data_IF_158885253297
#
_entry.id   IF_158885253297
#
_cell.length_a   1.000
_cell.length_b   1.000
_cell.length_c   1.000
_cell.angle_alpha   90.00
_cell.angle_beta   90.00
_cell.angle_gamma   90.00
#
_symmetry.space_group_name_H-M   'P 1'
#
loop_
_entity.id
_entity.type
_entity.pdbx_description
1 polymer ?
#
# COMPACT_ATOMS: atom_id res chain seq x y z
N UNK A 1 -15.10 -1.56 -6.90
CA UNK A 1 -14.65 -0.11 -7.22
C UNK A 1 -14.65 0.28 -5.85
N UNK A 2 -15.80 0.79 -5.48
CA UNK A 2 -15.96 2.22 -4.49
C UNK A 2 -15.19 1.92 -2.73
N UNK A 3 -14.95 0.78 -2.39
CA UNK A 3 -14.51 0.27 -1.32
C UNK A 3 -13.35 0.26 -1.33
N UNK A 4 -12.34 0.10 -2.89
CA UNK A 4 -10.91 0.48 -3.26
C UNK A 4 -10.66 1.66 -2.89
N UNK A 5 -11.67 2.87 -3.51
CA UNK A 5 -11.67 4.21 -3.38
C UNK A 5 -11.49 4.93 -2.16
N UNK A 6 -12.52 3.97 -1.44
CA UNK A 6 -12.95 4.66 0.25
C UNK A 6 -10.92 4.52 0.61
N UNK A 7 -10.80 2.88 0.38
CA UNK A 7 -9.46 2.47 1.52
C UNK A 7 -8.28 3.15 0.86
N UNK A 8 -8.26 3.37 -0.21
CA UNK A 8 -6.98 4.11 -0.57
C UNK A 8 -6.68 5.85 -0.20
N UNK A 9 -8.04 6.34 -0.23
CA UNK A 9 -8.43 7.62 0.31
C UNK A 9 -8.19 8.03 1.78
N UNK A 10 -8.67 6.62 2.70
CA UNK A 10 -8.76 6.80 3.86
C UNK A 10 -7.24 6.45 4.55
N UNK A 11 -6.73 5.54 3.88
CA UNK A 11 -4.78 5.40 4.26
C UNK A 11 -4.10 6.13 3.52
N UNK A 12 -4.32 7.14 2.64
CA UNK A 12 -3.41 8.07 1.64
C UNK A 12 -3.31 9.28 3.20
N UNK A 13 -4.49 9.41 3.60
CA UNK A 13 -4.95 10.63 4.74
C UNK A 13 -4.79 10.31 6.13
N UNK A 14 -4.50 9.32 6.35
CA UNK A 14 -4.56 8.89 7.71
C UNK A 14 -3.65 9.01 9.15
N UNK A 15 -2.74 10.01 7.97
CA UNK A 15 -1.03 10.16 8.89
C UNK A 15 -1.88 11.98 8.94
N UNK A 16 -2.52 12.71 8.06
CA UNK A 16 -2.88 13.92 8.36
C UNK A 16 -4.14 14.05 8.93
N UNK A 17 -4.65 12.99 8.95
CA UNK A 17 -6.26 12.80 9.90
C UNK A 17 -5.66 12.89 11.70
N UNK A 18 -4.18 11.68 11.78
CA UNK A 18 -3.52 11.77 13.57
C UNK A 18 -3.29 12.80 13.49
N UNK A 19 -2.62 13.78 12.88
CA UNK A 19 -1.86 14.96 13.28
C UNK A 19 -2.67 16.20 13.80
N UNK A 20 -3.73 16.69 12.42
CA UNK A 20 -4.61 17.68 12.69
C UNK A 20 -5.69 17.47 13.27
N UNK A 21 -6.25 16.29 12.63
CA UNK A 21 -7.52 15.73 13.67
C UNK A 21 -7.67 15.18 14.87
N UNK A 22 -6.73 14.47 16.04
CA UNK A 22 -6.46 13.49 16.47
C UNK A 22 -5.27 14.36 17.88
N UNK A 23 -4.46 15.22 17.03
CA UNK A 23 -3.50 16.10 18.19
C UNK A 23 -2.40 15.03 18.14
N UNK A 24 -1.84 13.94 17.31
CA UNK A 24 -1.15 13.08 17.65
C UNK A 24 0.23 13.70 17.12
N UNK A 25 1.64 13.39 17.57
CA UNK A 25 2.62 13.81 17.50
C UNK A 25 3.55 13.02 16.02
N UNK A 26 3.71 13.65 14.61
CA UNK A 26 4.15 13.20 13.60
C UNK A 26 4.86 12.28 12.95
N UNK A 27 6.03 12.26 14.22
CA UNK A 27 6.63 10.91 13.85
C UNK A 27 5.89 9.61 14.63
N UNK A 28 4.86 9.82 15.42
CA UNK A 28 3.97 8.65 15.93
C UNK A 28 2.65 8.11 15.03
N UNK A 29 1.93 9.36 14.37
CA UNK A 29 1.18 8.95 13.34
C UNK A 29 1.71 8.63 12.09
N UNK A 30 2.97 8.94 12.04
CA UNK A 30 3.92 8.27 10.95
C UNK A 30 3.82 6.30 11.20
N UNK A 31 4.39 6.41 12.19
CA UNK A 31 4.23 4.79 12.97
C UNK A 31 2.87 4.28 12.86
N UNK A 32 1.59 4.80 13.29
CA UNK A 32 0.58 4.29 13.61
C UNK A 32 -0.05 4.15 11.95
N UNK A 33 0.17 4.87 11.08
CA UNK A 33 -0.24 4.65 9.93
C UNK A 33 0.47 3.52 8.92
N UNK A 34 1.82 3.30 9.09
CA UNK A 34 2.78 2.28 8.99
C UNK A 34 2.32 0.73 9.46
N UNK A 35 1.47 0.91 10.72
CA UNK A 35 1.46 -0.22 11.45
C UNK A 35 -0.26 -0.48 10.48
N UNK A 36 -0.89 0.53 10.43
CA UNK A 36 -2.64 0.62 9.77
C UNK A 36 -2.61 -0.34 8.28
N UNK A 37 -1.48 0.47 7.32
CA UNK A 37 -1.26 -0.01 6.13
C UNK A 37 -0.25 -1.45 5.92
N UNK A 38 -0.05 -1.83 7.10
CA UNK A 38 0.54 -3.30 7.27
C UNK A 38 -0.59 -4.27 7.22
N UNK A 39 -1.61 -3.72 8.13
CA UNK A 39 -2.70 -4.74 8.60
C UNK A 39 -3.58 -4.66 7.16
N UNK A 40 -3.77 -3.31 6.54
CA UNK A 40 -4.77 -3.37 5.45
C UNK A 40 -4.17 -3.93 3.94
N UNK A 41 -2.90 -3.96 4.47
CA UNK A 41 -2.39 -4.95 3.10
C UNK A 41 -2.24 -6.29 3.19
N UNK A 42 -1.89 -7.07 4.79
CA UNK A 42 -1.99 -8.73 5.08
C UNK A 42 -3.34 -8.75 5.43
N UNK A 43 -4.92 -7.99 5.39
CA UNK A 43 -5.91 -8.27 5.30
C UNK A 43 -6.25 -9.68 4.24
N UNK A 44 -6.27 -9.21 2.97
CA UNK A 44 -6.63 -10.02 1.77
C UNK A 44 -5.89 -11.39 1.71
N UNK A 45 -4.76 -11.48 2.22
CA UNK A 45 -4.08 -12.95 2.51
C UNK A 45 -5.04 -14.06 3.31
N UNK A 46 -5.42 -12.98 4.29
CA UNK A 46 -6.12 -13.56 5.58
C UNK A 46 -8.24 -14.25 5.10
N UNK A 47 -8.02 -12.73 4.04
CA UNK A 47 -9.34 -12.89 3.80
C UNK A 47 -9.31 -14.23 2.95
N UNK A 48 -8.00 -14.27 1.53
CA UNK A 48 -8.17 -15.57 0.86
C UNK A 48 -8.43 -16.85 1.83
N UNK A 49 -7.31 -17.16 2.97
CA UNK A 49 -7.06 -18.55 3.48
C UNK A 49 -8.38 -18.58 3.91
N UNK A 50 -9.34 -17.91 5.06
CA UNK A 50 -10.82 -18.14 5.55
C UNK A 50 -12.09 -18.33 4.38
N UNK A 51 -11.54 -17.70 3.08
CA UNK A 51 -12.34 -17.96 1.65
C UNK A 51 -12.72 -19.64 1.67
N UNK A 52 -11.33 -20.00 0.91
CA UNK A 52 -10.82 -21.23 0.80
C UNK A 52 -10.81 -22.04 1.99
N UNK A 53 -10.55 -21.85 2.99
CA UNK A 53 -10.65 -23.44 3.83
C UNK A 53 -11.92 -23.34 4.69
N UNK A 54 -12.87 -22.47 4.62
CA UNK A 54 -14.06 -22.62 6.32
C UNK A 54 -15.16 -21.92 5.14
N UNK A 55 -15.27 -21.09 4.87
CA UNK A 55 -16.75 -19.73 4.95
C UNK A 55 -17.18 -19.69 2.96
N UNK A 56 -15.92 -20.28 2.54
CA UNK A 56 -16.34 -19.44 0.74
C UNK A 56 -16.26 -17.82 0.65
N UNK A 57 -16.23 -17.86 -0.63
CA UNK A 57 -15.88 -16.29 -1.20
C UNK A 57 -17.13 -15.07 -0.73
N UNK A 58 -18.06 -15.81 -1.11
CA UNK A 58 -19.30 -15.27 -0.61
C UNK A 58 -19.65 -14.59 0.49
N UNK A 59 -19.72 -15.14 1.59
CA UNK A 59 -19.57 -14.62 2.99
C UNK A 59 -18.24 -14.52 3.01
N UNK A 60 -17.11 -14.49 3.00
CA UNK A 60 -16.10 -13.34 3.18
C UNK A 60 -16.32 -12.23 2.79
N UNK A 61 -16.87 -12.26 1.47
CA UNK A 61 -17.41 -10.46 0.97
C UNK A 61 -18.16 -9.97 1.71
N UNK A 62 -19.91 -10.67 1.78
CA UNK A 62 -20.30 -10.43 2.67
C UNK A 62 -20.17 -9.47 4.21
N UNK A 63 -19.31 -10.14 4.88
CA UNK A 63 -18.62 -9.90 5.97
C UNK A 63 -18.26 -8.57 5.78
N UNK A 64 -17.19 -8.73 4.76
CA UNK A 64 -16.37 -7.49 4.30
C UNK A 64 -16.87 -6.28 4.13
N UNK A 65 -17.93 -6.39 3.30
CA UNK A 65 -18.71 -5.12 2.58
C UNK A 65 -18.99 -4.49 3.99
N UNK A 66 -19.92 -5.44 4.84
CA UNK A 66 -20.60 -4.95 6.15
C UNK A 66 -19.84 -4.22 7.35
N UNK A 67 -18.28 -4.97 7.32
CA UNK A 67 -17.24 -4.44 8.12
C UNK A 67 -16.95 -2.71 7.51
N UNK A 68 -16.37 -2.69 6.29
CA UNK A 68 -15.88 -1.35 5.43
C UNK A 68 -17.21 -0.24 6.47
N UNK A 69 -18.67 -0.77 5.76
CA UNK A 69 -19.24 0.08 5.82
C UNK A 69 -19.47 1.02 7.45
N UNK A 70 -19.48 -0.39 8.69
CA UNK A 70 -18.79 -0.10 9.53
C UNK A 70 -18.18 0.63 10.02
N UNK A 71 -16.85 0.67 9.56
CA UNK A 71 -15.58 0.96 9.80
C UNK A 71 -15.59 2.63 9.47
N UNK A 72 -16.29 3.10 8.31
CA UNK A 72 -16.84 4.40 7.21
C UNK A 72 -17.69 4.76 8.34
N UNK A 73 -18.56 4.57 9.35
CA UNK A 73 -19.68 4.89 9.48
C UNK A 73 -18.64 5.17 10.93
N UNK A 74 -18.05 4.56 11.62
CA UNK A 74 -17.28 4.81 13.07
C UNK A 74 -15.65 6.35 12.58
N UNK A 75 -15.42 6.17 11.35
CA UNK A 75 -14.50 7.23 10.74
C UNK A 75 -15.34 8.26 10.74
N UNK A 76 -16.49 8.38 10.88
CA UNK A 76 -17.61 9.70 10.05
C UNK A 76 -17.58 9.97 11.97
N UNK A 77 -18.40 8.90 12.58
CA UNK A 77 -18.43 9.28 13.81
C UNK A 77 -16.94 10.41 14.85
N UNK A 78 -16.47 9.53 14.54
CA UNK A 78 -15.17 10.35 15.12
C UNK A 78 -14.77 11.94 14.94
N UNK A 79 -15.28 12.11 13.63
CA UNK A 79 -15.37 13.77 12.89
C UNK A 79 -16.17 14.49 12.98
N UNK A 80 -17.33 13.96 13.56
CA UNK A 80 -18.46 14.77 13.94
C UNK A 80 -18.79 15.06 15.61
N UNK A 81 -18.46 13.92 16.09
CA UNK A 81 -18.76 13.74 17.43
C UNK A 81 -17.38 14.43 18.27
N UNK A 82 -17.86 15.66 19.09
CA UNK A 82 -16.72 15.91 19.79
C UNK A 82 -16.75 15.84 21.33
N UNK A 83 -17.10 14.61 21.65
CA UNK A 83 -16.75 13.50 22.62
C UNK A 83 -15.91 12.46 22.00
N UNK A 84 -15.75 12.21 20.87
CA UNK A 84 -14.46 10.83 20.12
C UNK A 84 -13.46 11.49 19.41
N UNK A 85 -13.36 12.61 19.27
CA UNK A 85 -12.26 13.34 18.90
C UNK A 85 -11.32 14.59 19.94
N UNK A 86 -10.39 14.74 20.36
CA UNK A 86 -9.90 15.77 21.15
C UNK A 86 -10.48 17.39 20.17
N UNK A 87 -10.39 18.64 21.14
CA UNK A 87 -10.74 19.83 20.92
C UNK A 87 -9.55 20.17 19.84
N UNK A 88 -9.35 21.86 18.92
CA UNK A 88 -9.32 22.12 18.00
C UNK A 88 -7.94 22.69 19.12
N UNK A 89 -6.63 22.45 18.30
CA UNK A 89 -5.55 22.88 19.14
C UNK A 89 -5.65 24.66 18.84
N UNK A 90 -5.48 25.46 19.67
CA UNK A 90 -6.00 27.03 19.78
C UNK A 90 -4.55 27.81 20.52
N UNK A 91 -3.56 28.73 20.01
CA UNK A 91 -2.74 29.33 20.62
C UNK A 91 -3.39 30.34 21.50
N UNK A 92 -3.35 30.43 22.92
CA UNK A 92 -1.69 29.94 23.04
C UNK A 92 -1.67 28.83 23.95
N UNK A 93 -3.09 28.25 24.28
CA UNK A 93 -3.11 27.08 24.74
C UNK A 93 -1.90 25.59 24.15
N UNK A 94 -1.26 24.78 25.07
CA UNK A 94 -0.86 23.81 24.37
C UNK A 94 -2.02 22.74 23.69
N UNK A 95 -1.70 22.30 22.81
CA UNK A 95 -2.92 20.92 22.33
C UNK A 95 -3.17 19.78 22.85
N UNK A 96 -4.25 19.52 23.43
CA UNK A 96 -3.84 18.43 24.17
C UNK A 96 -3.78 17.01 23.18
N UNK A 97 -3.36 15.63 24.39
CA UNK A 97 -3.23 14.90 23.08
C UNK A 97 -4.63 14.13 23.50
N UNK A 98 -4.67 13.06 22.22
CA UNK A 98 -6.06 12.19 22.08
C UNK A 98 -6.13 11.32 23.63
N UNK A 99 -7.66 11.04 24.32
CA UNK A 99 -7.84 10.26 25.19
C UNK A 99 -7.82 9.14 24.49
N UNK A 100 -7.45 7.75 25.94
CA UNK A 100 -7.22 6.06 25.10
C UNK A 100 -8.71 5.75 24.39
N UNK A 101 -9.92 7.08 24.70
CA UNK A 101 -11.21 6.09 24.04
C UNK A 101 -11.17 6.63 22.81
N UNK A 102 -10.83 7.66 22.91
CA UNK A 102 -10.70 8.08 21.18
C UNK A 102 -10.28 7.93 20.25
N UNK A 103 -8.87 7.37 20.75
CA UNK A 103 -7.97 6.17 19.53
C UNK A 103 -8.23 4.71 19.48
N UNK A 104 -9.08 4.17 20.91
CA UNK A 104 -9.50 3.04 20.94
C UNK A 104 -11.42 2.96 19.60
N UNK A 105 -11.21 4.01 19.91
CA UNK A 105 -12.64 4.11 18.44
C UNK A 105 -12.51 4.55 16.74
N UNK A 106 -11.18 4.99 17.20
CA UNK A 106 -10.75 5.30 15.69
C UNK A 106 -9.68 3.67 15.31
N UNK A 107 -9.25 3.33 16.10
CA UNK A 107 -8.56 1.83 15.84
C UNK A 107 -9.33 0.83 15.68
N UNK A 108 -10.42 0.79 16.31
CA UNK A 108 -11.77 0.30 16.05
C UNK A 108 -12.47 0.23 14.46
N UNK A 109 -12.13 1.11 13.88
CA UNK A 109 -12.57 2.08 12.76
C UNK A 109 -11.50 1.42 11.24
N UNK A 110 -10.26 1.80 12.24
CA UNK A 110 -8.83 1.13 11.05
C UNK A 110 -9.50 -0.90 11.39
N UNK A 111 -9.27 -1.54 12.33
CA UNK A 111 -9.46 -2.57 11.82
C UNK A 111 -10.49 -3.35 11.40
N UNK A 112 -11.71 -2.42 10.97
CA UNK A 112 -13.17 -2.99 10.40
C UNK A 112 -12.76 -2.36 8.65
N UNK A 113 -12.13 -1.54 8.65
CA UNK A 113 -11.92 -1.12 7.26
C UNK A 113 -10.55 -2.24 6.83
N UNK A 114 -9.47 -2.70 7.59
CA UNK A 114 -8.15 -3.39 7.33
C UNK A 114 -9.45 -4.68 7.03
N UNK A 115 -10.33 -5.39 7.59
CA UNK A 115 -11.16 -6.58 7.39
C UNK A 115 -12.39 -6.16 6.29
N UNK A 116 -12.90 -4.96 5.82
CA UNK A 116 -13.21 -4.70 4.87
C UNK A 116 -12.38 -4.93 3.29
N UNK A 117 -11.20 -4.81 3.47
CA UNK A 117 -10.14 -5.00 2.49
C UNK A 117 -9.81 -6.08 2.27
N UNK A 118 -9.71 -7.04 3.30
CA UNK A 118 -9.57 -8.39 3.56
C UNK A 118 -10.38 -8.98 2.53
N UNK A 119 -11.56 -8.93 2.21
CA UNK A 119 -13.10 -9.63 1.32
C UNK A 119 -12.84 -9.23 0.49
N UNK A 120 -12.74 -7.65 0.33
CA UNK A 120 -12.88 -7.08 -0.98
C UNK A 120 -11.97 -6.67 -2.27
N UNK A 121 -10.89 -7.30 -2.03
CA UNK A 121 -9.71 -7.07 -2.48
C UNK A 121 -9.59 -8.60 -3.46
N UNK A 122 -9.57 -9.97 -3.47
CA UNK A 122 -9.02 -10.87 -4.07
C UNK A 122 -10.17 -11.55 -4.06
N UNK A 123 -11.22 -11.59 -3.06
CA UNK A 123 -12.65 -12.85 -2.98
C UNK A 123 -13.56 -12.14 -3.61
N UNK A 124 -13.27 -10.59 -3.71
CA UNK A 124 -14.65 -9.85 -4.75
C UNK A 124 -14.05 -9.96 -6.07
N UNK A 125 -12.46 -9.97 -6.31
CA UNK A 125 -12.45 -10.39 -8.04
C UNK A 125 -12.66 -12.00 -8.36
N UNK A 126 -12.05 -12.82 -7.67
CA UNK A 126 -12.78 -14.50 -7.54
C UNK A 126 -13.98 -14.71 -7.92
N UNK A 127 -14.97 -14.12 -7.11
CA UNK A 127 -16.72 -14.34 -7.16
C UNK A 127 -16.77 -13.48 -8.50
N UNK A 128 -16.35 -12.28 -8.80
CA UNK A 128 -16.83 -12.10 -10.14
C UNK A 128 -16.68 -12.40 -11.55
N UNK A 129 -15.31 -12.93 -11.27
CA UNK A 129 -14.67 -14.20 -12.34
C UNK A 129 -15.14 -15.45 -12.53
N UNK A 130 -15.81 -15.93 -11.76
CA UNK A 130 -16.52 -17.17 -11.61
C UNK A 130 -18.23 -17.05 -12.11
N UNK A 131 -18.69 -15.76 -12.24
CA UNK A 131 -19.55 -15.73 -13.19
C UNK A 131 -19.68 -16.18 -14.51
N UNK A 132 -18.31 -15.75 -15.22
CA UNK A 132 -18.48 -15.90 -16.81
C UNK A 132 -17.72 -17.36 -16.59
N UNK A 133 -18.35 -18.01 -18.19
CA UNK A 133 -17.73 -19.48 -18.14
C UNK A 133 -16.75 -19.45 -19.69
N UNK A 134 -16.78 -19.03 -19.69
CA UNK A 134 -15.11 -18.37 -20.60
C UNK A 134 -13.89 -17.90 -20.67
N UNK A 135 -12.57 -18.19 -20.86
CA UNK A 135 -11.63 -17.64 -20.37
C UNK A 135 -11.45 -16.13 -21.01
N UNK A 136 -12.24 -15.96 -22.30
CA UNK A 136 -11.96 -15.03 -22.65
C UNK A 136 -12.39 -14.17 -22.25
N UNK A 137 -13.98 -14.09 -21.62
CA UNK A 137 -14.53 -13.35 -20.84
C UNK A 137 -14.32 -13.02 -19.18
N UNK A 138 -13.54 -13.99 -18.72
CA UNK A 138 -12.83 -13.92 -16.96
C UNK A 138 -12.02 -12.96 -17.47
N UNK A 139 -10.49 -13.27 -18.53
CA UNK A 139 -9.52 -12.38 -18.61
C UNK A 139 -10.04 -10.93 -19.25
N UNK A 140 -11.11 -10.22 -19.94
CA UNK A 140 -11.58 -9.24 -19.73
C UNK A 140 -11.92 -8.06 -18.69
N UNK A 141 -12.33 -9.61 -17.76
CA UNK A 141 -13.38 -9.11 -16.86
C UNK A 141 -12.12 -8.52 -15.47
N UNK A 142 -10.60 -9.50 -15.35
CA UNK A 142 -9.77 -9.20 -14.62
C UNK A 142 -8.64 -7.89 -15.73
N UNK A 143 -8.94 -7.33 -16.33
CA UNK A 143 -8.40 -6.17 -17.28
C UNK A 143 -9.10 -5.15 -17.06
N UNK A 144 -10.63 -5.24 -17.28
CA UNK A 144 -11.62 -3.93 -15.97
C UNK A 144 -11.47 -3.69 -14.90
N UNK A 145 -11.42 -5.12 -14.00
CA UNK A 145 -11.00 -4.78 -12.94
C UNK A 145 -9.73 -4.11 -12.13
N UNK A 146 -9.07 -4.17 -12.85
CA UNK A 146 -7.19 -3.62 -12.99
C UNK A 146 -7.88 -1.92 -12.80
N UNK A 147 -8.28 -2.00 -13.88
CA UNK A 147 -8.35 -0.57 -14.49
C UNK A 147 -9.20 0.25 -13.49
N UNK A 148 -9.89 -0.36 -13.63
CA UNK A 148 -10.75 0.39 -12.63
C UNK A 148 -10.36 0.64 -10.94
N UNK A 149 -9.82 -0.80 -10.57
CA UNK A 149 -8.93 -0.21 -9.19
C UNK A 149 -7.93 0.73 -8.84
N UNK A 150 -7.08 1.21 -10.27
CA UNK A 150 -6.24 1.84 -10.59
C UNK A 150 -6.94 3.25 -10.47
N UNK A 151 -7.79 3.38 -11.40
CA UNK A 151 -8.67 4.69 -11.20
C UNK A 151 -9.32 4.96 -9.63
N UNK A 152 -10.05 3.87 -9.44
CA UNK A 152 -10.53 4.06 -8.02
C UNK A 152 -9.21 4.67 -6.74
N UNK A 153 -8.30 4.34 -6.85
CA UNK A 153 -6.94 4.90 -6.06
C UNK A 153 -6.78 6.15 -6.30
N UNK A 154 -6.83 6.60 -7.63
CA UNK A 154 -5.89 7.75 -7.91
C UNK A 154 -7.16 8.91 -7.51
N UNK A 155 -8.48 8.24 -7.88
CA UNK A 155 -9.38 8.97 -7.16
C UNK A 155 -9.77 9.07 -5.71
N UNK A 156 -9.46 8.58 -5.20
CA UNK A 156 -9.18 8.10 -4.02
C UNK A 156 -8.16 9.29 -3.20
N UNK A 157 -7.42 8.89 -3.63
CA UNK A 157 -5.82 10.11 -3.21
C UNK A 157 -6.12 10.71 -3.63
N UNK A 158 -7.02 11.40 -4.52
CA UNK A 158 -6.96 13.35 -4.87
C UNK A 158 -8.50 13.68 -4.57
N UNK A 159 -9.69 13.24 -5.25
CA UNK A 159 -11.33 13.64 -4.78
C UNK A 159 -11.53 13.73 -3.54
N UNK A 160 -11.22 12.68 -2.52
CA UNK A 160 -11.46 11.70 -1.50
C UNK A 160 -10.36 12.78 -0.29
N UNK A 161 -9.67 12.81 -0.81
CA UNK A 161 -8.13 13.47 -0.01
C UNK A 161 -8.24 15.14 -0.21
N UNK A 162 -8.61 15.68 -1.15
CA UNK A 162 -9.44 16.68 -1.42
C UNK A 162 -10.06 16.99 -0.32
N UNK A 163 -11.79 16.42 -0.61
CA UNK A 163 -12.65 17.08 0.41
C UNK A 163 -11.95 16.76 1.58
N UNK A 164 -11.86 15.49 2.10
CA UNK A 164 -10.89 15.79 3.94
C UNK A 164 -10.20 17.10 4.08
N UNK A 165 -9.01 17.46 3.46
CA UNK A 165 -8.40 18.59 3.71
C UNK A 165 -8.95 19.81 3.54
N UNK A 166 -10.08 20.05 2.29
CA UNK A 166 -10.77 21.18 2.42
C UNK A 166 -11.58 21.47 2.65
N UNK A 167 -12.74 20.74 2.45
CA UNK A 167 -14.10 21.25 3.16
C UNK A 167 -14.25 20.27 4.79
N UNK A 168 -13.24 19.84 5.04
CA UNK A 168 -13.23 19.13 7.00
C UNK A 168 -13.19 17.36 6.49
N UNK A 169 -13.03 17.33 7.37
CA UNK A 169 -13.02 15.45 8.05
C UNK A 169 -14.51 14.66 8.41
N UNK A 170 -15.17 15.70 8.53
CA UNK A 170 -16.35 15.00 8.45
C UNK A 170 -17.56 14.91 7.12
N UNK A 171 -17.41 15.80 6.17
CA UNK A 171 -17.33 15.57 4.53
C UNK A 171 -16.69 14.51 3.99
N UNK A 172 -15.50 14.48 4.22
CA UNK A 172 -14.87 13.63 3.79
C UNK A 172 -15.18 12.10 4.05
N UNK A 173 -15.86 12.03 5.43
CA UNK A 173 -15.76 10.50 5.82
C UNK A 173 -16.92 10.31 5.66
N UNK A 174 -17.96 11.27 5.74
CA UNK A 174 -19.75 10.94 5.38
C UNK A 174 -19.71 10.42 3.61
N UNK A 175 -18.48 11.15 3.07
CA UNK A 175 -19.03 10.92 1.37
C UNK A 175 -18.25 9.25 1.27
N UNK A 176 -17.48 9.00 2.29
CA UNK A 176 -16.61 7.86 2.21
C UNK A 176 -17.95 6.29 2.44
N UNK A 177 -18.84 7.05 4.13
CA UNK A 177 -19.52 5.95 4.16
C UNK A 177 -20.86 5.90 3.08
N UNK A 178 -20.77 7.15 2.82
CA UNK A 178 -22.27 7.15 1.52
C UNK A 178 -21.52 6.65 0.47
N UNK A 179 -20.97 6.66 -0.30
CA UNK A 179 -19.90 5.05 -1.43
C UNK A 179 -19.52 3.62 -0.46
N UNK A 180 -19.51 3.29 0.47
CA UNK A 180 -19.80 2.42 0.67
C UNK A 180 -21.06 1.39 1.60
N UNK A 181 -22.17 2.16 1.83
CA UNK A 181 -23.52 2.21 1.73
C UNK A 181 -24.04 1.67 0.46
N UNK A 182 -23.25 2.58 -0.40
CA UNK A 182 -24.46 2.25 -1.91
C UNK A 182 -23.77 0.81 -2.16
N UNK A 183 -22.44 0.54 -2.15
CA UNK A 183 -21.49 -0.48 -2.42
C UNK A 183 -22.24 -1.66 -1.76
N UNK A 184 -22.69 -1.53 -0.14
CA UNK A 184 -23.35 -2.19 0.53
C UNK A 184 -24.63 -2.52 -0.06
N UNK A 185 -25.19 -1.96 -0.69
CA UNK A 185 -26.73 -2.41 -0.96
C UNK A 185 -26.77 -3.01 -2.46
N UNK A 186 -25.94 -2.62 -3.56
CA UNK A 186 -25.17 -3.23 -4.55
C UNK A 186 -25.06 -4.60 -4.34
N UNK A 187 -24.23 -5.09 -2.93
CA UNK A 187 -23.98 -6.30 -3.26
C UNK A 187 -25.26 -6.76 -2.27
N UNK A 188 -26.29 -6.16 -1.84
CA UNK A 188 -27.51 -6.87 -1.21
C UNK A 188 -28.85 -7.37 -2.03
N UNK A 189 -29.00 -6.61 -2.65
CA UNK A 189 -29.87 -6.44 -4.02
C UNK A 189 -28.80 -7.58 -5.44
N UNK A 190 -27.35 -7.23 -5.47
CA UNK A 190 -27.22 -8.10 -6.54
C UNK A 190 -27.36 -9.67 -5.99
N UNK A 191 -26.90 -9.87 -4.85
CA UNK A 191 -26.63 -11.36 -4.08
C UNK A 191 -27.79 -12.17 -4.93
N UNK A 192 -28.96 -12.47 -4.89
CA UNK A 192 -29.95 -13.18 -6.01
C UNK A 192 -29.01 -14.09 -7.04
N UNK A 193 -28.82 -12.75 -7.84
CA UNK A 193 -28.25 -12.99 -9.08
C UNK A 193 -26.79 -13.99 -9.33
N UNK A 194 -26.30 -13.69 -8.19
CA UNK A 194 -24.88 -14.50 -8.05
C UNK A 194 -24.99 -16.39 -8.68
N UNK A 195 -24.15 -16.69 -9.16
CA UNK A 195 -24.38 -18.03 -9.71
C UNK A 195 -23.29 -18.77 -7.81
N UNK A 196 -23.67 -19.40 -7.20
CA UNK A 196 -22.98 -19.59 -6.34
C UNK A 196 -22.11 -21.20 -6.36
N UNK A 197 -21.07 -21.00 -6.42
CA UNK A 197 -20.00 -21.79 -6.57
C UNK A 197 -19.80 -22.59 -5.59
N UNK A 198 -19.92 -23.88 -5.32
CA UNK A 198 -19.38 -24.75 -4.60
C UNK A 198 -18.03 -24.68 -3.78
N UNK A 199 -18.21 -24.44 -2.45
CA UNK A 199 -16.70 -24.65 -1.86
C UNK A 199 -16.09 -25.69 -2.04
N UNK A 200 -14.77 -25.41 -2.56
CA UNK A 200 -13.51 -26.44 -3.40
C UNK A 200 -12.59 -27.11 -1.73
N UNK A 201 -13.57 -27.38 -1.24
CA UNK A 201 -12.49 -28.12 -0.09
C UNK A 201 -11.71 -29.21 -0.41
N UNK A 202 -10.57 -28.54 -0.51
CA UNK A 202 -9.26 -30.10 -0.88
C UNK A 202 -8.93 -30.36 0.18
N UNK A 203 -9.19 -31.90 0.46
CA UNK A 203 -8.77 -32.45 2.00
C UNK A 203 -8.08 -32.79 2.29
N UNK A 204 -6.80 -32.57 1.81
CA UNK A 204 -5.08 -33.28 2.22
C UNK A 204 -4.00 -32.07 1.93
N UNK A 205 -4.16 -31.06 3.15
CA UNK A 205 -3.52 -29.90 3.25
C UNK A 205 -1.89 -30.31 3.77
N UNK A 206 -2.01 -31.35 4.18
CA UNK A 206 -0.04 -31.83 5.04
C UNK A 206 0.61 -31.80 4.01
N UNK A 207 0.27 -32.96 3.37
CA UNK A 207 1.56 -33.86 2.22
C UNK A 207 1.48 -32.93 1.38
N UNK A 208 0.98 -32.42 0.55
CA UNK A 208 0.86 -31.17 -0.87
C UNK A 208 1.66 -29.84 0.09
N UNK A 209 1.52 -29.62 1.19
CA UNK A 209 2.14 -28.25 1.83
C UNK A 209 3.47 -27.93 1.95
N UNK A 210 3.95 -29.75 2.66
CA UNK A 210 5.59 -29.82 2.72
C UNK A 210 6.27 -29.86 1.89
N UNK A 211 5.49 -30.17 0.63
CA UNK A 211 6.42 -30.36 -1.05
C UNK A 211 6.54 -29.21 -1.24
N UNK A 212 5.87 -28.49 -1.34
CA UNK A 212 5.63 -26.93 -1.86
C UNK A 212 5.99 -26.00 -0.97
N UNK A 213 6.13 -26.36 0.20
CA UNK A 213 7.19 -25.35 1.28
C UNK A 213 8.83 -25.22 0.90
N UNK A 214 9.01 -26.79 0.46
CA UNK A 214 10.64 -26.81 -0.24
C UNK A 214 10.62 -25.61 -1.18
N UNK A 215 9.81 -25.82 -2.12
CA UNK A 215 10.16 -25.02 -3.32
C UNK A 215 10.18 -23.23 -2.99
N UNK A 216 8.79 -23.09 -2.26
CA UNK A 216 9.01 -21.31 -1.61
C UNK A 216 10.33 -21.24 -0.84
N UNK A 217 11.02 -21.91 -0.08
CA UNK A 217 11.96 -22.18 0.70
C UNK A 217 13.62 -21.34 -0.57
N UNK A 218 13.46 -21.72 -1.86
CA UNK A 218 14.63 -21.52 -2.29
C UNK A 218 13.92 -19.64 -2.55
N UNK A 219 12.82 -19.31 -2.87
CA UNK A 219 12.62 -18.02 -3.23
C UNK A 219 12.74 -17.34 -2.03
N UNK A 220 12.38 -17.47 -1.07
CA UNK A 220 13.15 -16.35 0.00
C UNK A 220 14.14 -15.59 0.14
N UNK A 221 15.24 -15.93 -0.19
CA UNK A 221 16.17 -14.83 -0.35
C UNK A 221 16.13 -14.04 -1.12
N UNK A 222 15.32 -13.88 -2.48
CA UNK A 222 14.76 -13.04 -3.33
C UNK A 222 13.36 -12.16 -2.80
N UNK A 223 12.39 -13.08 -2.20
CA UNK A 223 11.39 -12.61 -1.68
C UNK A 223 11.80 -11.55 -0.56
N UNK A 224 12.70 -12.21 0.51
CA UNK A 224 13.09 -11.08 1.40
C UNK A 224 13.97 -9.40 1.01
N UNK A 225 14.58 -9.81 -0.18
CA UNK A 225 14.93 -8.31 -0.72
C UNK A 225 13.56 -7.54 -1.00
N UNK A 226 12.95 -8.02 -1.52
CA UNK A 226 11.39 -7.57 -1.56
C UNK A 226 11.16 -6.81 -0.17
N UNK A 227 10.90 -7.47 0.24
CA UNK A 227 10.64 -6.90 2.05
C UNK A 227 11.76 -5.46 2.05
N UNK A 228 12.91 -5.58 2.11
CA UNK A 228 13.47 -4.37 2.14
C UNK A 228 13.37 -3.17 1.65
N UNK A 229 12.90 -3.56 0.21
CA UNK A 229 12.57 -2.12 -0.46
C UNK A 229 11.14 -2.12 -0.33
N UNK A 230 10.41 -2.95 -0.24
CA UNK A 230 9.30 -2.50 0.11
C UNK A 230 9.70 -1.15 1.31
N UNK A 231 10.08 -1.96 2.87
CA UNK A 231 9.72 -1.05 4.29
C UNK A 231 10.64 0.37 3.45
N UNK A 232 11.73 0.38 2.73
CA UNK A 232 12.31 1.69 2.51
C UNK A 232 11.46 2.43 1.45
N UNK A 233 10.34 1.95 0.84
CA UNK A 233 9.51 2.69 0.36
C UNK A 233 8.44 3.44 0.81
N UNK A 234 7.69 2.45 2.10
CA UNK A 234 6.77 2.54 3.05
C UNK A 234 7.31 3.88 4.13
N UNK A 235 8.52 4.07 4.19
CA UNK A 235 9.41 4.88 5.07
C UNK A 235 9.30 6.36 4.28
N UNK A 236 9.97 5.84 3.13
CA UNK A 236 9.75 7.08 2.14
C UNK A 236 8.59 7.73 1.96
N UNK A 237 7.14 7.01 1.78
CA UNK A 237 5.88 7.61 1.16
C UNK A 237 5.37 7.70 2.73
N UNK A 238 5.61 7.57 4.17
CA UNK A 238 5.17 8.27 5.27
C UNK A 238 6.08 9.42 5.35
N UNK A 239 7.19 9.66 5.10
CA UNK A 239 7.77 10.99 5.58
C UNK A 239 7.40 12.00 4.12
N UNK A 240 7.27 11.91 3.35
CA UNK A 240 6.89 12.37 2.15
C UNK A 240 5.88 13.46 2.30
N UNK A 241 4.76 12.65 3.37
CA UNK A 241 3.27 13.78 3.23
C UNK A 241 3.80 14.47 4.85
N UNK A 242 4.72 14.06 5.62
CA UNK A 242 5.68 14.94 6.73
C UNK A 242 5.91 16.35 5.81
N UNK A 243 6.51 16.12 5.36
CA UNK A 243 7.59 16.62 3.81
C UNK A 243 6.58 17.88 3.77
N UNK A 244 5.73 17.27 2.66
CA UNK A 244 4.48 18.23 2.14
C UNK A 244 3.51 18.86 2.89
N UNK A 245 3.45 18.25 4.46
CA UNK A 245 2.77 19.33 5.29
C UNK A 245 3.55 20.71 5.89
N UNK A 246 5.12 20.34 5.57
CA UNK A 246 5.99 21.73 6.17
C UNK A 246 6.20 22.56 4.66
N UNK A 247 5.77 21.97 3.50
CA UNK A 247 5.78 22.88 2.25
C UNK A 247 4.66 23.92 2.08
N UNK A 248 4.71 24.82 0.97
CA UNK A 248 4.03 25.67 0.08
C UNK A 248 3.51 24.82 -0.79
N UNK A 249 2.06 24.75 -0.71
CA UNK A 249 0.74 23.01 -1.22
C UNK A 249 0.47 24.00 -2.46
N UNK A 250 0.04 25.48 -2.09
CA UNK A 250 -0.71 26.25 -3.46
C UNK A 250 0.10 26.36 -4.58
N UNK A 251 -0.88 26.17 -5.56
CA UNK A 251 -0.84 26.05 -6.92
C UNK A 251 -1.45 27.17 -7.37
N UNK A 252 -2.16 27.67 -7.21
CA UNK A 252 -3.28 28.83 -7.84
C UNK A 252 -3.70 29.77 -6.15
N UNK A 253 -4.03 30.85 -6.19
CA UNK A 253 -5.15 31.54 -4.68
C UNK A 253 -6.01 30.85 -4.15
N UNK A 254 -6.35 30.00 -5.41
CA UNK A 254 -7.87 29.11 -4.50
C UNK A 254 -7.99 27.21 -4.22
N UNK A 255 -6.45 26.89 -4.85
CA UNK A 255 -6.12 25.25 -5.13
C UNK A 255 -4.56 25.25 -4.46
N UNK A 256 -4.91 24.17 -3.54
CA UNK A 256 -3.61 23.83 -3.02
C UNK A 256 -3.53 22.00 -3.23
N UNK A 257 -2.66 21.62 -3.16
CA UNK A 257 -2.75 19.86 -3.20
C UNK A 257 -2.72 19.46 -2.01
N UNK A 258 -3.40 18.49 -1.51
CA UNK A 258 -3.70 17.68 -0.15
C UNK A 258 -1.68 17.11 0.14
N UNK A 259 -1.45 17.17 1.41
CA UNK A 259 -0.31 16.79 1.89
C UNK A 259 -0.89 15.14 1.95
N UNK A 260 -1.37 14.29 1.79
CA UNK A 260 -1.95 12.61 1.83
C UNK A 260 -1.95 12.72 0.11
N UNK A 261 -2.38 13.66 -0.62
CA UNK A 261 -2.37 13.41 -2.08
C UNK A 261 -1.05 12.99 -2.73
N UNK A 262 0.19 13.26 -2.61
CA UNK A 262 1.42 13.12 -3.08
C UNK A 262 1.66 12.02 -3.56
N UNK A 263 1.47 11.03 -2.98
CA UNK A 263 1.54 9.76 -3.56
C UNK A 263 0.53 9.33 -4.73
N UNK A 264 -0.39 10.32 -5.20
CA UNK A 264 -1.11 9.97 -6.54
C UNK A 264 0.21 10.50 -7.95
N UNK A 265 0.97 10.60 -7.50
CA UNK A 265 2.08 10.80 -8.97
C UNK A 265 2.74 9.45 -9.19
N UNK A 266 3.38 9.06 -7.57
CA UNK A 266 3.74 7.89 -8.00
C UNK A 266 2.35 6.32 -8.16
N UNK A 267 1.75 6.45 -8.51
CA UNK A 267 0.14 5.45 -8.81
C UNK A 267 -0.16 6.40 -10.28
N UNK A 268 0.23 6.89 -10.50
CA UNK A 268 -0.16 7.76 -11.79
C UNK A 268 0.82 7.52 -13.03
N UNK A 269 2.22 7.81 -12.37
CA UNK A 269 3.30 7.47 -13.24
C UNK A 269 3.30 5.62 -13.38
N UNK A 270 3.10 5.12 -12.57
CA UNK A 270 3.52 3.54 -12.66
C UNK A 270 2.21 2.87 -13.73
N UNK A 271 0.82 3.36 -13.29
CA UNK A 271 -0.23 3.24 -14.56
C UNK A 271 -0.12 3.27 -15.36
N UNK A 272 0.46 4.56 -15.89
CA UNK A 272 1.13 5.30 -17.32
C UNK A 272 2.08 4.45 -17.62
N UNK A 273 2.88 4.26 -17.15
CA UNK A 273 4.72 3.62 -17.68
C UNK A 273 4.18 1.90 -17.88
N UNK A 274 3.43 1.10 -17.07
CA UNK A 274 3.00 0.06 -17.10
C UNK A 274 2.58 0.07 -18.33
N UNK A 275 1.34 1.12 -19.15
CA UNK A 275 0.24 0.64 -20.02
C UNK A 275 1.52 0.98 -21.43
N UNK A 276 2.24 1.67 -21.10
CA UNK A 276 3.10 2.29 -22.53
C UNK A 276 4.23 1.26 -22.49
N UNK A 277 4.72 0.49 -21.28
CA UNK A 277 5.22 -1.18 -21.48
C UNK A 277 4.79 -2.14 -22.47
N UNK A 278 3.62 -2.12 -21.96
CA UNK A 278 2.55 -3.04 -22.48
C UNK A 278 2.44 -2.56 -24.09
N UNK A 279 1.77 -1.79 -24.66
CA UNK A 279 1.45 -1.28 -25.85
C UNK A 279 3.10 -1.07 -26.76
N UNK A 280 4.15 -1.05 -26.29
CA UNK A 280 5.50 -0.90 -27.25
C UNK A 280 6.34 -2.79 -27.04
N UNK A 281 5.53 -3.51 -26.43
CA UNK A 281 5.96 -4.99 -26.07
C UNK A 281 6.76 -5.24 -25.72
N UNK A 282 7.66 -4.43 -24.70
CA UNK A 282 9.04 -4.47 -24.53
C UNK A 282 8.92 -5.48 -23.46
N UNK A 283 9.38 -6.58 -24.22
CA UNK A 283 9.82 -7.63 -23.35
C UNK A 283 11.28 -8.06 -22.48
N UNK A 284 10.72 -7.34 -21.17
CA UNK A 284 11.76 -7.51 -19.96
C UNK A 284 11.58 -8.65 -19.10
N UNK A 285 12.73 -9.21 -18.94
CA UNK A 285 12.47 -10.41 -18.30
C UNK A 285 12.10 -10.17 -16.49
N UNK A 286 11.88 -11.06 -15.98
CA UNK A 286 11.07 -10.88 -14.94
C UNK A 286 12.32 -10.43 -13.64
N UNK A 287 13.41 -10.95 -13.70
CA UNK A 287 14.29 -10.57 -13.00
C UNK A 287 15.08 -9.73 -13.06
N UNK A 288 15.16 -9.29 -14.57
CA UNK A 288 15.71 -7.80 -15.09
C UNK A 288 14.93 -6.74 -14.94
N UNK A 289 13.22 -6.75 -14.87
CA UNK A 289 12.31 -5.78 -14.11
C UNK A 289 12.39 -5.80 -12.39
N UNK A 290 12.75 -6.63 -11.67
CA UNK A 290 12.91 -6.21 -10.13
C UNK A 290 14.30 -5.53 -9.97
N UNK A 291 15.36 -6.08 -10.78
CA UNK A 291 16.66 -5.47 -10.45
C UNK A 291 16.90 -4.31 -10.82
N UNK A 292 15.82 -3.51 -12.22
CA UNK A 292 15.62 -2.18 -12.55
C UNK A 292 15.09 -1.44 -11.76
N UNK A 293 14.33 -2.35 -11.27
CA UNK A 293 13.01 -1.43 -10.02
C UNK A 293 13.94 -0.95 -8.55
N UNK A 294 14.67 -1.96 -8.28
CA UNK A 294 15.64 -1.68 -6.60
C UNK A 294 16.98 -0.37 -7.27
N UNK A 295 17.56 -0.68 -8.38
CA UNK A 295 18.28 0.67 -8.83
C UNK A 295 17.59 2.17 -8.99
N UNK A 296 16.25 2.21 -9.53
CA UNK A 296 14.92 3.27 -9.67
C UNK A 296 15.37 4.07 -8.62
N UNK A 297 14.56 2.83 -7.84
CA UNK A 297 14.12 3.56 -6.07
C UNK A 297 15.30 3.97 -5.36
N UNK A 298 16.47 3.14 -5.74
CA UNK A 298 17.97 3.74 -4.80
C UNK A 298 18.51 4.82 -5.40
N UNK A 299 18.18 6.16 -6.52
CA UNK A 299 18.60 7.12 -7.16
C UNK A 299 16.89 8.14 -6.62
N UNK A 300 15.82 7.84 -6.72
CA UNK A 300 14.69 8.00 -6.24
C UNK A 300 14.62 8.48 -4.95
N UNK A 301 15.61 7.51 -3.52
CA UNK A 301 15.91 7.87 -2.52
C UNK A 301 17.12 9.71 -2.08
N UNK A 302 18.35 9.14 -2.82
CA UNK A 302 18.92 9.93 -3.30
C UNK A 302 18.61 11.61 -3.69
N UNK A 303 17.87 11.31 -4.91
CA UNK A 303 16.74 12.79 -5.40
C UNK A 303 15.74 13.10 -4.34
N UNK A 304 15.07 12.23 -3.57
CA UNK A 304 14.36 13.07 -2.01
C UNK A 304 15.25 13.30 -0.77
N UNK A 305 16.61 12.77 -0.50
CA UNK A 305 17.48 13.44 0.43
C UNK A 305 17.96 14.88 -0.48
N UNK A 306 18.50 15.12 -1.84
CA UNK A 306 18.49 16.18 -2.31
C UNK A 306 17.54 17.31 -2.22
N UNK A 307 16.41 17.25 -2.62
CA UNK A 307 14.96 17.85 -2.31
C UNK A 307 15.35 18.32 -1.03
N UNK A 308 15.16 17.37 -0.14
CA UNK A 308 15.03 17.97 1.05
C UNK A 308 16.23 18.47 1.64
N UNK A 309 17.74 18.66 1.11
CA UNK A 309 18.52 19.21 1.38
C UNK A 309 18.58 20.66 0.46
N UNK A 310 18.03 21.17 -0.18
CA UNK A 310 17.18 21.97 -0.69
C UNK A 310 16.72 22.57 0.40
N UNK A 311 15.36 22.26 0.66
CA UNK A 311 14.32 22.71 1.55
C UNK A 311 14.68 23.38 2.77
N UNK A 312 15.14 22.59 3.20
CA UNK A 312 16.56 22.85 4.92
C UNK A 312 17.06 24.34 4.10
N UNK A 313 17.76 24.38 3.62
CA UNK A 313 18.56 25.29 3.05
C UNK A 313 17.54 26.91 3.07
N UNK A 314 16.76 26.74 2.88
CA UNK A 314 15.94 28.14 2.67
C UNK A 314 14.84 28.36 3.64
N UNK A 315 14.77 26.94 4.33
CA UNK A 315 13.34 26.85 5.68
C UNK A 315 13.25 28.48 6.16
N UNK A 316 14.50 28.92 6.80
CA UNK A 316 14.43 29.88 7.73
C UNK A 316 14.32 31.12 7.03
N UNK A 317 14.12 31.60 5.70
CA UNK A 317 14.10 32.73 5.28
C UNK A 317 12.88 32.50 4.26
N UNK A 318 12.40 31.49 3.75
CA UNK A 318 11.38 31.39 2.47
C UNK A 318 10.46 29.67 2.64
N UNK A 319 9.10 29.96 2.08
CA UNK A 319 8.66 28.89 1.68
C UNK A 319 9.16 27.97 0.68
N UNK A 320 9.11 26.55 0.72
CA UNK A 320 9.73 25.71 -0.38
C UNK A 320 8.30 25.07 -1.02
N UNK A 321 8.30 25.05 -2.34
CA UNK A 321 7.07 24.17 -3.30
C UNK A 321 7.09 22.81 -3.17
N UNK A 322 5.82 22.18 -2.89
CA UNK A 322 5.82 20.72 -3.21
C UNK A 322 6.04 20.66 -4.37
N UNK A 323 6.23 21.02 -5.30
CA UNK A 323 6.53 20.47 -6.57
C UNK A 323 7.38 19.99 -7.03
N UNK A 324 8.82 20.40 -6.46
CA UNK A 324 10.09 19.96 -5.97
C UNK A 324 10.03 17.96 -5.24
N UNK A 325 8.59 17.68 -5.10
CA UNK A 325 8.53 16.62 -4.35
C UNK A 325 8.49 15.40 -5.61
N UNK A 326 7.70 16.19 -6.98
CA UNK A 326 7.34 15.59 -7.73
C UNK A 326 8.24 14.89 -8.58
N UNK A 327 9.20 15.09 -8.84
CA UNK A 327 10.55 14.47 -9.67
C UNK A 327 11.25 13.22 -9.09
N UNK A 328 10.80 13.62 -8.04
CA UNK A 328 11.71 11.91 -7.27
C UNK A 328 10.33 11.00 -6.88
N UNK A 329 9.38 11.55 -6.66
CA UNK A 329 7.78 10.57 -7.03
C UNK A 329 7.40 9.84 -7.84
N UNK A 330 8.12 10.50 -9.22
CA UNK A 330 7.94 9.89 -10.53
C UNK A 330 8.67 9.09 -10.46
N UNK A 331 9.80 9.18 -10.56
CA UNK A 331 10.68 8.25 -10.27
C UNK A 331 10.98 6.70 -9.96
N UNK A 332 9.99 7.05 -8.87
CA UNK A 332 9.74 5.95 -7.77
C UNK A 332 8.08 5.20 -8.78
N UNK A 333 7.80 5.59 -9.23
CA UNK A 333 6.39 5.38 -9.35
C UNK A 333 6.97 4.49 -11.21
N UNK A 334 7.78 5.23 -11.97
CA UNK A 334 8.65 4.54 -13.08
C UNK A 334 9.38 2.96 -12.54
N UNK A 335 10.08 3.27 -11.63
CA UNK A 335 10.63 1.75 -10.62
C UNK A 335 9.92 0.81 -10.08
N UNK A 336 8.58 1.36 -9.61
CA UNK A 336 7.43 0.69 -9.13
C UNK A 336 6.66 -0.20 -10.83
N UNK A 337 6.63 0.12 -11.77
CA UNK A 337 5.95 -0.23 -13.02
C UNK A 337 7.00 -1.21 -13.55
N UNK A 338 8.35 -1.51 -12.97
CA UNK A 338 9.05 -2.40 -13.63
C UNK A 338 8.86 -3.44 -12.11
N UNK A 339 9.00 -2.98 -10.86
CA UNK A 339 9.17 -3.85 -10.27
C UNK A 339 8.05 -4.50 -9.45
N UNK A 340 6.84 -4.04 -9.65
CA UNK A 340 5.85 -4.73 -9.26
C UNK A 340 5.51 -5.68 -10.10
N UNK A 341 5.35 -5.54 -11.31
CA UNK A 341 4.92 -6.62 -12.55
C UNK A 341 5.90 -7.77 -12.68
N UNK A 342 7.09 -7.33 -12.72
CA UNK A 342 8.34 -8.44 -12.24
C UNK A 342 8.21 -9.25 -11.44
N UNK A 343 8.29 -8.43 -10.09
CA UNK A 343 7.96 -9.24 -8.85
C UNK A 343 6.88 -10.74 -8.79
N UNK A 344 5.25 -10.19 -9.46
CA UNK A 344 4.23 -11.23 -9.69
C UNK A 344 4.35 -12.14 -10.43
N UNK A 345 5.31 -11.43 -11.69
CA UNK A 345 5.30 -12.61 -12.93
C UNK A 345 6.69 -13.58 -12.64
N UNK A 346 7.47 -13.12 -11.58
CA UNK A 346 8.57 -14.15 -11.09
C UNK A 346 7.74 -15.04 -10.39
N UNK A 347 7.11 -14.76 -9.33
CA UNK A 347 6.66 -15.41 -8.16
C UNK A 347 5.88 -16.81 -8.92
N UNK A 348 4.97 -16.16 -9.84
CA UNK A 348 3.75 -16.81 -11.36
C UNK A 348 4.94 -18.06 -11.43
N UNK A 349 5.71 -17.95 -12.34
CA UNK A 349 6.50 -18.75 -12.96
C UNK A 349 7.21 -19.80 -12.03
N UNK A 350 7.74 -19.48 -10.99
CA UNK A 350 8.42 -20.63 -10.26
C UNK A 350 7.58 -20.59 -9.47
N UNK A 351 6.48 -20.41 -9.07
CA UNK A 351 5.27 -21.29 -7.95
C UNK A 351 4.68 -22.68 -8.64
N UNK A 352 4.59 -23.85 -8.31
CA UNK A 352 3.98 -24.82 -8.18
C UNK A 352 2.32 -24.40 -9.07
N UNK A 353 1.80 -25.05 -9.92
CA UNK A 353 0.44 -25.13 -10.58
C UNK A 353 -0.26 -24.74 -9.79
N UNK A 354 -0.15 -25.63 -8.34
CA UNK A 354 -1.58 -25.56 -7.49
C UNK A 354 -1.23 -24.24 -6.41
N UNK A 355 -0.30 -23.52 -6.79
CA UNK A 355 0.23 -22.74 -5.89
C UNK A 355 0.03 -21.11 -6.46
N UNK A 356 -0.70 -21.42 -7.81
CA UNK A 356 -0.37 -20.09 -8.84
C UNK A 356 -0.92 -18.89 -8.52
N UNK A 357 -2.50 -19.09 -7.92
CA UNK A 357 -2.81 -18.33 -7.22
C UNK A 357 -2.66 -17.50 -5.70
N UNK A 358 -1.83 -18.19 -5.08
CA UNK A 358 -1.06 -17.54 -4.35
C UNK A 358 0.09 -16.53 -4.27
N UNK A 359 0.39 -16.41 -5.78
CA UNK A 359 1.37 -15.67 -6.02
C UNK A 359 1.26 -14.21 -5.52
N UNK A 360 0.31 -13.70 -6.09
CA UNK A 360 -0.38 -12.06 -6.21
C UNK A 360 -0.74 -12.18 -4.43
N UNK A 361 -1.29 -13.32 -3.91
CA UNK A 361 -0.39 -12.99 -2.31
C UNK A 361 0.62 -12.94 -1.67
N UNK A 362 1.27 -13.29 -1.90
CA UNK A 362 2.71 -13.36 -1.75
C UNK A 362 3.37 -11.70 -1.61
N UNK A 363 3.37 -10.99 -2.80
CA UNK A 363 3.27 -9.51 -3.31
C UNK A 363 2.50 -8.33 -1.93
N UNK A 364 1.12 -9.29 -1.41
CA UNK A 364 0.86 -8.49 -0.26
C UNK A 364 1.02 -8.75 0.85
N UNK A 365 2.03 -9.89 1.10
CA UNK A 365 2.99 -10.50 2.39
C UNK A 365 4.35 -10.13 2.15
N UNK A 366 4.57 -9.32 1.86
CA UNK A 366 5.86 -8.46 1.18
C UNK A 366 5.92 -7.37 1.51
N UNK A 367 4.60 -6.45 0.81
CA UNK A 367 4.48 -4.95 1.45
C UNK A 367 3.84 -5.30 2.40
N UNK A 368 3.04 -5.97 3.27
CA UNK A 368 2.54 -6.20 4.70
C UNK A 368 3.69 -5.73 5.61
N UNK A 369 4.38 -6.97 5.76
CA UNK A 369 6.10 -7.21 6.18
C UNK A 369 7.05 -5.81 5.95
N UNK A 370 6.98 -5.40 4.72
CA UNK A 370 7.69 -3.77 4.37
C UNK A 370 6.97 -2.86 4.95
N UNK A 371 5.65 -2.29 5.56
CA UNK A 371 5.12 -1.54 6.37
C UNK A 371 5.83 -1.67 7.86
N UNK A 372 5.55 -2.98 8.52
CA UNK A 372 5.98 -2.86 9.77
C UNK A 372 7.39 -3.16 10.15
N UNK A 373 8.09 -3.35 8.88
CA UNK A 373 9.44 -3.06 8.49
C UNK A 373 9.99 -1.68 8.88
N UNK A 374 9.30 -0.95 8.04
CA UNK A 374 9.22 0.47 8.20
C UNK A 374 8.95 1.33 9.36
N UNK A 375 8.12 0.71 10.32
CA UNK A 375 7.92 1.47 11.50
C UNK A 375 8.95 1.07 12.44
N UNK A 376 9.37 -0.08 11.70
CA UNK A 376 11.03 -0.54 12.99
C UNK A 376 12.17 0.32 12.31
N UNK A 377 12.26 0.27 11.27
CA UNK A 377 13.42 1.27 10.95
C UNK A 377 12.78 2.96 11.26
N UNK A 378 12.17 3.62 11.36
CA UNK A 378 11.64 4.76 12.25
C UNK A 378 11.85 4.52 13.31
N UNK A 379 11.99 3.58 14.20
CA UNK A 379 11.69 3.41 15.51
C UNK A 379 13.28 3.82 15.87
N UNK A 380 14.38 2.59 14.89
CA UNK A 380 15.90 2.80 15.02
C UNK A 380 16.02 3.92 14.96
N UNK A 381 16.14 4.90 13.58
CA UNK A 381 16.77 6.05 13.50
C UNK A 381 16.27 7.18 14.55
N UNK A 382 14.95 7.00 15.18
CA UNK A 382 14.94 8.34 16.22
C UNK A 382 15.46 7.91 17.23
N UNK A 383 15.36 6.34 17.28
CA UNK A 383 16.38 6.10 19.26
C UNK A 383 17.90 6.57 18.82
N UNK A 384 18.29 6.03 17.77
CA UNK A 384 19.61 6.21 17.53
C UNK A 384 20.69 7.39 16.89
N UNK A 385 19.28 8.48 16.22
CA UNK A 385 19.73 9.41 16.08
C UNK A 385 19.04 10.98 16.37
N UNK A 386 19.12 12.33 16.15
CA UNK A 386 18.42 13.66 16.73
C UNK A 386 18.23 13.90 15.46
N UNK A 387 17.99 12.65 14.25
CA UNK A 387 17.51 13.49 12.91
C UNK A 387 15.45 13.50 12.75
N UNK A 388 15.07 12.99 13.44
CA UNK A 388 13.70 12.72 13.50
C UNK A 388 13.26 13.62 14.28
N UNK A 389 12.60 14.64 14.54
CA UNK A 389 11.55 15.57 15.61
C UNK A 389 10.41 15.66 15.23
N UNK A 390 9.47 15.84 16.28
CA UNK A 390 8.16 16.16 15.69
C UNK A 390 7.76 17.17 14.83
N UNK A 391 8.84 18.21 14.71
CA UNK A 391 8.48 19.17 14.30
C UNK A 391 9.97 18.94 12.69
N UNK A 392 8.95 18.55 11.27
CA UNK A 392 9.82 18.59 10.37
C UNK A 392 11.01 19.48 10.01
N UNK A 393 10.57 20.74 10.66
CA UNK A 393 11.56 21.66 9.80
C UNK A 393 12.92 21.68 10.58
N UNK A 394 12.61 21.27 12.03
CA UNK A 394 13.72 20.98 13.07
C UNK A 394 14.67 19.41 12.40
N UNK A 395 13.68 18.74 11.52
CA UNK A 395 14.26 17.56 11.06
C UNK A 395 15.36 17.25 10.09
N UNK A 396 15.89 16.47 10.16
CA UNK A 396 17.26 16.15 9.31
C UNK A 396 16.99 14.84 8.41
N UNK A 397 15.49 14.81 7.72
CA UNK A 397 14.86 14.24 6.80
C UNK A 397 16.11 13.65 5.64
N UNK A 398 17.06 15.19 5.11
CA UNK A 398 18.13 14.81 4.02
C UNK A 398 19.03 13.43 4.29
N UNK A 399 19.28 13.32 6.02
CA UNK A 399 20.03 12.35 6.31
C UNK A 399 19.48 10.86 6.28
N UNK A 400 18.13 11.30 6.71
CA UNK A 400 17.17 10.25 6.61
C UNK A 400 17.08 9.34 5.26
N UNK A 401 16.84 10.02 4.26
CA UNK A 401 16.64 9.65 2.71
C UNK A 401 18.23 8.73 2.58
N UNK A 402 19.47 9.57 2.99
CA UNK A 402 20.79 8.91 2.68
C UNK A 402 20.73 7.70 2.85
N UNK A 403 20.40 7.72 4.49
CA UNK A 403 20.37 6.26 4.71
C UNK A 403 19.79 4.90 4.54
N UNK A 404 18.79 5.61 3.76
CA UNK A 404 17.52 4.79 3.36
C UNK A 404 17.98 4.41 1.84
N UNK A 405 18.80 5.64 1.28
CA UNK A 405 19.58 4.98 -0.16
C UNK A 405 20.81 4.44 -0.32
N UNK A 406 21.67 4.63 1.18
CA UNK A 406 22.47 3.20 1.43
C UNK A 406 21.74 2.01 1.86
N UNK A 407 20.90 1.71 2.57
CA UNK A 407 20.13 0.90 2.62
C UNK A 407 19.61 0.14 1.33
N UNK A 408 18.95 0.49 0.76
CA UNK A 408 19.00 0.31 -0.82
C UNK A 408 20.09 -0.05 -1.54
N UNK A 409 20.82 0.29 -1.65
CA UNK A 409 22.49 0.04 -2.35
C UNK A 409 22.70 -1.80 -1.87
N UNK A 410 23.15 -1.44 0.11
CA UNK A 410 23.44 -2.81 0.29
C UNK A 410 22.54 -4.02 0.24
N UNK A 411 20.86 -3.71 -0.19
CA UNK A 411 20.00 -4.75 -0.63
C UNK A 411 20.05 -4.98 -1.73
N UNK A 412 20.47 -4.15 -2.73
CA UNK A 412 20.60 -4.46 -4.23
C UNK A 412 21.78 -5.41 -4.62
N UNK A 413 22.53 -5.12 -3.95
CA UNK A 413 24.22 -5.96 -4.04
C UNK A 413 23.89 -7.28 -3.29
N UNK A 414 22.87 -7.18 -2.55
CA UNK A 414 22.54 -8.70 -1.59
C UNK A 414 21.30 -9.65 -2.78
N UNK A 415 20.93 -8.81 -3.02
CA UNK A 415 19.52 -9.03 -4.17
C UNK A 415 20.57 -9.81 -5.38
N UNK A 416 21.44 -8.64 -6.13
CA UNK A 416 22.37 -9.48 -6.89
C UNK A 416 23.33 -10.87 -6.82
N UNK A 417 23.51 -11.05 -5.45
CA UNK A 417 23.80 -12.51 -4.93
C UNK A 417 22.80 -12.87 -4.94
N UNK A 418 21.67 -13.32 -4.33
CA UNK A 418 20.56 -13.95 -4.56
C UNK A 418 20.01 -14.36 -5.59
N UNK A 419 19.78 -13.59 -6.49
CA UNK A 419 19.50 -13.75 -7.64
C UNK A 419 20.42 -14.58 -8.93
N UNK A 420 22.26 -14.30 -8.47
CA UNK A 420 23.16 -15.26 -9.35
C UNK A 420 23.08 -16.78 -8.56
N UNK A 421 22.77 -16.94 -7.16
CA UNK A 421 23.07 -18.10 -6.40
C UNK A 421 21.77 -18.89 -7.10
N UNK A 422 20.27 -18.14 -6.83
CA UNK A 422 18.92 -18.79 -7.60
C UNK A 422 19.22 -19.64 -9.08
N UNK A 423 19.67 -18.16 -10.06
CA UNK A 423 20.10 -18.81 -11.25
C UNK A 423 20.97 -20.17 -11.46
N UNK A 424 22.55 -20.08 -10.80
CA UNK A 424 23.39 -21.38 -11.06
C UNK A 424 22.63 -22.44 -10.20
N UNK A 425 21.49 -22.38 -9.33
CA UNK A 425 21.13 -23.63 -8.74
C UNK A 425 19.88 -23.88 -9.47
N UNK A 426 19.55 -23.17 -10.07
CA UNK A 426 18.13 -23.56 -11.37
C UNK A 426 19.14 -24.48 -12.38
N UNK A 427 19.76 -23.69 -12.59
CA UNK A 427 21.17 -24.54 -13.88
C UNK A 427 21.65 -26.32 -13.75
N UNK A 428 22.20 -26.19 -12.78
CA UNK A 428 22.65 -27.53 -12.27
C UNK A 428 21.36 -28.32 -11.68
N UNK A 429 20.33 -27.98 -11.45
CA UNK A 429 19.07 -28.94 -11.27
C UNK A 429 18.25 -29.07 -13.01
N UNK A 430 18.59 -28.26 -13.40
CA UNK A 430 17.90 -28.67 -14.90
C UNK A 430 18.78 -29.25 -15.64
N UNK A 431 20.35 -29.69 -15.53
CA UNK A 431 21.44 -30.50 -16.08
C UNK A 431 21.35 -32.04 -15.66
N UNK A 432 20.54 -32.01 -13.87
CA UNK A 432 20.77 -33.24 -13.72
C UNK A 432 19.64 -33.26 -14.00
N UNK A 433 18.08 -33.18 -14.32
CA UNK A 433 17.18 -33.95 -15.12
C UNK A 433 17.73 -34.36 -16.34
N UNK A 434 18.36 -33.73 -17.06
CA UNK A 434 18.93 -34.17 -18.53
C UNK A 434 19.48 -35.17 -18.06
N UNK A 435 20.56 -35.36 -17.48
CA UNK A 435 21.12 -36.77 -17.33
C UNK A 435 20.43 -38.00 -16.86
N UNK A 436 19.20 -37.47 -16.29
CA UNK A 436 17.88 -38.76 -15.59
C UNK A 436 16.70 -39.61 -16.59
N UNK A 437 17.26 -38.28 -17.99
CA UNK A 437 16.21 -38.52 -19.29
C UNK A 437 16.59 -38.81 -20.32
#
# INVERSE_FOLDING_TARGET
MGVAMVAYGVSSNLEVYLIKGFNVGQIDATQINGIASGCISFAPVVGGVLADSFLGCSAVLAAAVVACFLGMLLFTLTAILPSLHPPPCAPPTPCQPPMATHLTVLFTAIALLATGVAGTRYNGMTMGANQFSTDSDRTAFFNWCFVSLYLSSIAGATILVYIQDSAGWHWGFALCTAITAIAFLFYLFGRPYYLHSKPNIRRNHLMSFCREAKLLIRLLPIISSGILLSATISVQTSLTVLQALAMDRSLTHSFFIPAGSMNVFVLATAATSITVLGCTRCRISPLSGITIGHVINMFAMVAMALTESRRLAVVATNTFSVLWLVPPLVLIGFGEAFHFPASVAFYYQDFPASLRSTATGTFAVVSGTGFYMSSAIIAVIRRSTTWLQDDVNESRLDNVYLTLAGCCLLNFVYFLLCAWLYKKNTEKRDLKLEEIY
#
